data_IF_771661629656
#
_entry.id   IF_771661629656
#
_cell.length_a   1.000
_cell.length_b   1.000
_cell.length_c   1.000
_cell.angle_alpha   90.00
_cell.angle_beta   90.00
_cell.angle_gamma   90.00
#
_symmetry.space_group_name_H-M   'P 1'
#
loop_
_entity.id
_entity.type
_entity.pdbx_description
1 polymer ?
#
# COMPACT_ATOMS: atom_id res chain seq x y z
N UNK A 1 57.77 -17.88 55.90
CA UNK A 1 58.14 -16.80 54.69
C UNK A 1 56.04 -16.70 53.91
N UNK A 2 55.38 -16.11 53.90
CA UNK A 2 54.21 -15.74 53.55
C UNK A 2 54.24 -15.21 52.31
N UNK A 3 53.05 -16.41 52.00
CA UNK A 3 52.33 -15.66 50.72
C UNK A 3 51.29 -15.07 50.47
N UNK A 4 51.71 -14.10 49.58
CA UNK A 4 51.33 -12.92 49.08
C UNK A 4 49.72 -12.99 48.74
N UNK A 5 48.80 -11.66 49.40
CA UNK A 5 47.64 -11.03 49.53
C UNK A 5 47.48 -10.83 47.74
N UNK A 6 47.05 -11.80 46.92
CA UNK A 6 46.40 -11.51 45.85
C UNK A 6 44.71 -10.56 46.34
N UNK A 7 45.19 -9.25 45.87
CA UNK A 7 43.92 -8.02 46.32
C UNK A 7 42.68 -8.77 45.25
N UNK A 8 41.44 -9.23 45.82
CA UNK A 8 40.19 -9.32 44.56
C UNK A 8 39.85 -7.52 44.49
N UNK A 9 39.63 -7.08 43.09
CA UNK A 9 38.99 -6.35 42.95
C UNK A 9 37.67 -6.08 42.88
N UNK A 10 37.04 -6.01 43.83
CA UNK A 10 35.43 -6.12 43.49
C UNK A 10 34.78 -5.28 42.64
N UNK A 11 34.41 -6.31 41.70
CA UNK A 11 33.48 -5.74 40.21
C UNK A 11 31.99 -4.68 40.97
N UNK A 12 32.15 -3.50 40.30
CA UNK A 12 30.65 -2.76 40.97
C UNK A 12 29.42 -3.20 40.14
N UNK A 13 28.39 -3.95 41.41
CA UNK A 13 27.23 -4.48 41.15
C UNK A 13 26.78 -3.10 40.41
N UNK A 14 26.04 -3.95 39.35
CA UNK A 14 25.71 -2.69 38.21
C UNK A 14 23.65 -2.56 38.51
N UNK A 15 23.75 -1.86 39.82
CA UNK A 15 22.56 -1.42 39.91
C UNK A 15 21.44 -1.37 38.98
N UNK A 16 20.53 -1.70 38.12
CA UNK A 16 20.06 -1.67 37.07
C UNK A 16 18.87 -0.97 37.68
N UNK A 17 18.23 -0.33 36.47
CA UNK A 17 16.75 0.66 37.09
C UNK A 17 15.78 -0.10 37.72
N UNK A 18 15.54 0.76 39.30
CA UNK A 18 14.23 0.02 39.92
C UNK A 18 13.35 -0.59 38.80
N UNK A 19 12.61 -1.59 38.87
CA UNK A 19 11.26 -1.61 38.05
C UNK A 19 10.34 -0.63 38.50
N UNK A 20 9.37 0.02 37.88
CA UNK A 20 8.68 1.08 37.98
C UNK A 20 7.33 -0.21 38.57
N UNK A 21 6.62 -0.31 39.28
CA UNK A 21 5.36 -1.34 39.00
C UNK A 21 4.17 -0.16 38.14
N UNK A 22 3.99 -1.38 37.16
CA UNK A 22 3.14 -0.91 36.49
C UNK A 22 1.72 -1.19 37.03
N UNK A 23 0.81 -0.08 37.28
CA UNK A 23 -0.87 -0.65 37.80
C UNK A 23 -1.27 -0.54 36.48
N UNK A 24 -1.93 -1.98 36.48
CA UNK A 24 -2.63 -1.82 35.42
C UNK A 24 -3.97 -1.29 36.01
N UNK A 25 -4.47 -0.31 35.14
CA UNK A 25 -5.80 0.26 35.52
C UNK A 25 -6.42 -0.90 34.24
N UNK A 26 -7.90 -0.95 35.03
CA UNK A 26 -8.78 -2.30 34.53
C UNK A 26 -9.60 -1.19 33.67
N UNK A 27 -9.70 -1.71 32.45
CA UNK A 27 -10.06 -0.38 31.41
C UNK A 27 -12.04 -0.22 31.47
N UNK A 28 -12.33 0.69 32.81
CA UNK A 28 -13.48 1.69 33.07
C UNK A 28 -13.69 2.78 32.84
N UNK A 29 -13.65 3.32 31.59
CA UNK A 29 -13.21 4.56 31.25
C UNK A 29 -14.53 5.32 31.27
N UNK A 30 -14.96 5.87 32.48
CA UNK A 30 -15.84 6.77 32.82
C UNK A 30 -15.31 8.04 32.48
N UNK A 31 -15.31 8.57 30.87
CA UNK A 31 -14.64 10.13 31.05
C UNK A 31 -15.86 11.24 31.48
N UNK A 32 -15.39 10.82 33.10
CA UNK A 32 -15.93 12.31 33.83
C UNK A 32 -14.46 13.29 33.23
N UNK A 33 -14.88 14.53 32.84
CA UNK A 33 -14.19 15.74 32.70
C UNK A 33 -13.51 16.01 33.95
N UNK A 34 -12.72 15.91 34.08
CA UNK A 34 -11.75 16.59 35.17
C UNK A 34 -11.08 17.98 34.71
N UNK A 35 -11.45 19.03 34.96
CA UNK A 35 -10.91 20.30 34.32
C UNK A 35 -9.34 20.22 35.09
N UNK A 36 -8.28 20.72 34.49
CA UNK A 36 -6.96 20.69 35.50
C UNK A 36 -7.00 22.04 35.99
N UNK A 37 -7.07 22.09 37.08
CA UNK A 37 -7.15 23.29 37.86
C UNK A 37 -6.24 23.29 38.99
N UNK A 38 -5.21 23.75 39.00
CA UNK A 38 -4.22 24.00 40.42
C UNK A 38 -2.88 24.12 39.63
N UNK A 39 -1.87 25.52 39.70
CA UNK A 39 -1.93 26.49 40.47
C UNK A 39 -1.03 26.19 41.81
N UNK A 40 0.17 27.02 41.76
CA UNK A 40 1.21 27.44 42.43
C UNK A 40 1.62 28.74 41.11
N UNK A 41 2.10 30.28 42.38
CA UNK A 41 1.48 30.86 42.94
C UNK A 41 2.42 31.64 44.02
N UNK A 42 2.34 32.98 42.84
CA UNK A 42 3.38 33.77 43.29
C UNK A 42 2.64 35.44 42.37
N UNK A 43 2.11 36.00 43.52
CA UNK A 43 1.53 38.06 43.47
C UNK A 43 1.66 38.24 42.19
N UNK A 44 0.80 39.15 41.77
CA UNK A 44 0.59 40.29 41.27
C UNK A 44 -0.64 40.81 40.69
N UNK A 45 -1.27 42.02 41.20
CA UNK A 45 -2.50 42.92 40.88
C UNK A 45 -3.35 42.62 40.05
N UNK A 46 -4.88 42.98 41.10
CA UNK A 46 -6.04 43.35 40.86
C UNK A 46 -6.34 43.94 39.76
N UNK A 47 -6.81 44.11 38.55
CA UNK A 47 -7.84 45.11 37.81
C UNK A 47 -8.62 45.00 37.49
N UNK A 48 -10.33 44.86 38.42
CA UNK A 48 -10.94 44.59 38.38
C UNK A 48 -11.71 45.24 36.39
N UNK A 49 -12.37 44.18 36.06
CA UNK A 49 -13.39 44.69 34.78
C UNK A 49 -14.25 43.69 34.30
N UNK A 50 -15.67 44.12 34.32
CA UNK A 50 -17.06 43.29 34.87
C UNK A 50 -17.20 41.95 33.78
N UNK A 51 -17.73 41.75 33.38
CA UNK A 51 -18.39 40.28 31.91
C UNK A 51 -19.20 41.29 31.23
N UNK A 52 -18.55 41.68 30.41
CA UNK A 52 -19.91 42.03 29.35
C UNK A 52 -20.58 40.71 27.76
N UNK A 53 -21.69 40.52 28.60
CA UNK A 53 -22.62 40.14 27.52
C UNK A 53 -22.76 40.65 26.51
N UNK A 54 -22.41 40.05 25.10
CA UNK A 54 -22.75 40.71 24.02
C UNK A 54 -23.16 39.58 23.03
N UNK A 55 -24.41 39.21 22.77
CA UNK A 55 -25.04 39.85 21.76
C UNK A 55 -24.34 39.16 20.00
N UNK A 56 -25.19 37.88 19.30
CA UNK A 56 -25.67 38.20 18.37
C UNK A 56 -25.04 38.45 17.12
N UNK A 57 -24.46 38.13 16.20
CA UNK A 57 -24.37 38.60 14.91
C UNK A 57 -23.86 37.48 13.88
N UNK A 58 -25.70 37.06 13.05
CA UNK A 58 -26.09 37.72 12.59
C UNK A 58 -25.35 37.25 11.06
N UNK A 59 -26.03 36.23 10.19
CA UNK A 59 -26.07 35.79 8.63
C UNK A 59 -25.08 36.57 8.29
N UNK A 60 -24.26 36.04 7.09
CA UNK A 60 -23.79 36.04 5.72
C UNK A 60 -23.87 34.77 5.15
N UNK A 61 -24.50 34.26 4.36
CA UNK A 61 -24.58 33.56 3.47
C UNK A 61 -24.17 34.15 2.03
N UNK A 62 -23.30 33.53 1.53
CA UNK A 62 -22.47 34.50 0.46
C UNK A 62 -23.25 33.52 -0.94
N UNK A 63 -24.50 33.75 -0.66
CA UNK A 63 -25.17 32.51 -2.68
C UNK A 63 -24.08 33.53 -3.61
N UNK A 64 -23.72 32.40 -3.91
CA UNK A 64 -22.75 32.59 -5.85
C UNK A 64 -23.51 31.88 -6.52
N UNK A 65 -23.67 32.33 -7.42
CA UNK A 65 -24.14 32.01 -8.84
C UNK A 65 -24.12 31.13 -9.62
N UNK A 66 -24.95 30.56 -9.88
CA UNK A 66 -24.84 29.24 -11.36
C UNK A 66 -24.59 30.14 -12.31
N UNK A 67 -23.42 29.93 -13.28
CA UNK A 67 -22.90 29.73 -14.29
C UNK A 67 -23.20 28.96 -15.04
N UNK A 68 -24.14 28.89 -15.61
CA UNK A 68 -24.76 28.27 -16.86
C UNK A 68 -23.73 28.39 -18.08
N UNK A 69 -22.92 28.27 -18.59
CA UNK A 69 -22.08 28.17 -19.49
C UNK A 69 -22.75 26.71 -20.64
N UNK A 70 -23.45 27.24 -21.45
CA UNK A 70 -23.83 26.92 -22.65
C UNK A 70 -22.75 26.33 -23.14
N UNK A 71 -23.12 24.85 -23.75
CA UNK A 71 -22.41 24.08 -25.41
C UNK A 71 -22.43 25.01 -26.22
N UNK A 72 -21.08 24.74 -26.97
CA UNK A 72 -21.31 24.49 -28.76
C UNK A 72 -21.17 23.11 -28.86
N UNK A 73 -22.24 22.68 -29.85
CA UNK A 73 -21.90 21.22 -30.80
C UNK A 73 -21.29 21.61 -32.16
N UNK A 74 -19.88 21.10 -31.58
CA UNK A 74 -19.23 21.42 -33.12
C UNK A 74 -18.86 20.00 -33.60
N UNK A 75 -20.22 19.22 -34.57
CA UNK A 75 -20.23 18.07 -35.54
C UNK A 75 -19.36 18.57 -36.34
N UNK A 76 -17.78 18.43 -36.32
CA UNK A 76 -17.29 18.00 -37.73
C UNK A 76 -17.30 17.11 -38.57
N UNK A 77 -18.30 17.18 -39.53
CA UNK A 77 -18.81 15.67 -40.09
C UNK A 77 -16.80 15.85 -41.48
N UNK A 78 -16.46 14.40 -41.19
CA UNK A 78 -15.51 13.79 -42.09
C UNK A 78 -16.20 13.97 -44.00
N UNK A 79 -14.84 14.23 -44.19
CA UNK A 79 -15.06 13.91 -45.85
C UNK A 79 -14.57 12.52 -46.29
N UNK A 80 -16.18 12.03 -47.00
CA UNK A 80 -15.36 10.42 -47.39
C UNK A 80 -14.62 10.52 -49.05
N UNK A 81 -13.32 10.55 -48.82
CA UNK A 81 -12.39 10.51 -49.90
C UNK A 81 -12.54 9.32 -50.45
N UNK A 82 -13.21 8.51 -50.94
CA UNK A 82 -13.37 7.30 -52.13
C UNK A 82 -12.23 7.31 -52.54
N UNK A 83 -11.04 7.21 -52.95
CA UNK A 83 -9.73 6.71 -53.48
C UNK A 83 -10.40 5.33 -54.44
N UNK A 84 -10.96 5.54 -55.52
CA UNK A 84 -11.11 4.17 -56.48
C UNK A 84 -9.60 3.55 -56.97
N UNK A 85 -9.17 2.45 -55.99
CA UNK A 85 -7.82 2.45 -56.80
C UNK A 85 -8.34 1.15 -57.98
N UNK A 86 -7.64 1.51 -58.93
CA UNK A 86 -7.93 0.47 -60.33
C UNK A 86 -7.62 -1.01 -60.04
N UNK A 87 -8.26 -1.45 -61.04
CA UNK A 87 -8.59 -3.32 -60.53
C UNK A 87 -7.35 -4.01 -62.01
N UNK A 88 -5.88 -3.97 -60.70
CA UNK A 88 -4.75 -4.95 -61.41
C UNK A 88 -4.74 -6.11 -61.18
N UNK A 89 -5.84 -7.10 -61.90
CA UNK A 89 -6.12 -8.26 -62.04
C UNK A 89 -4.63 -8.64 -63.03
N UNK A 90 -3.97 -9.20 -61.74
CA UNK A 90 -2.46 -10.07 -62.26
C UNK A 90 -2.73 -11.28 -61.48
N UNK A 91 -2.78 -12.31 -62.98
CA UNK A 91 -3.11 -13.83 -62.45
C UNK A 91 -2.38 -14.49 -61.03
N UNK A 92 -2.79 -14.32 -59.84
CA UNK A 92 -2.13 -15.07 -59.02
C UNK A 92 -1.08 -16.48 -59.57
N UNK A 93 0.23 -16.57 -59.70
CA UNK A 93 0.38 -17.65 -59.84
C UNK A 93 0.30 -18.96 -58.62
N UNK A 94 0.09 -20.24 -58.85
CA UNK A 94 -0.16 -20.74 -58.12
C UNK A 94 0.68 -21.26 -56.85
N UNK A 95 -0.34 -20.28 -55.79
CA UNK A 95 0.20 -20.79 -54.02
C UNK A 95 0.27 -21.49 -53.70
N UNK A 96 1.67 -21.89 -54.38
CA UNK A 96 2.49 -23.20 -53.15
C UNK A 96 1.94 -23.36 -51.30
N UNK A 97 1.08 -24.65 -51.79
CA UNK A 97 0.08 -24.81 -50.30
C UNK A 97 1.32 -24.27 -48.92
N UNK A 98 0.71 -23.68 -48.00
CA UNK A 98 1.52 -23.42 -47.14
C UNK A 98 2.06 -24.93 -46.80
N UNK A 99 3.23 -25.28 -46.35
CA UNK A 99 4.21 -26.44 -45.87
C UNK A 99 3.06 -26.45 -44.69
N UNK A 100 2.82 -27.64 -44.18
CA UNK A 100 1.93 -28.06 -43.15
C UNK A 100 2.75 -27.47 -42.37
N UNK A 101 2.49 -26.24 -41.54
CA UNK A 101 3.22 -26.45 -40.10
C UNK A 101 2.59 -26.77 -39.52
N UNK A 102 4.00 -28.08 -39.01
CA UNK A 102 3.98 -29.23 -37.85
C UNK A 102 3.58 -27.89 -36.58
N UNK A 103 2.30 -28.19 -36.29
CA UNK A 103 2.05 -27.81 -35.08
C UNK A 103 2.38 -28.43 -34.12
N UNK A 104 4.12 -27.87 -33.92
CA UNK A 104 4.59 -28.66 -32.87
C UNK A 104 3.26 -28.55 -31.40
N UNK A 105 3.18 -29.38 -30.73
CA UNK A 105 2.24 -29.52 -29.41
C UNK A 105 3.01 -29.05 -28.72
N UNK A 106 2.76 -27.39 -28.33
CA UNK A 106 3.41 -26.94 -27.78
C UNK A 106 3.78 -27.45 -26.25
N UNK A 107 4.77 -27.97 -26.24
CA UNK A 107 5.26 -28.79 -24.84
C UNK A 107 4.45 -27.52 -23.90
N UNK A 108 3.36 -27.64 -22.65
CA UNK A 108 2.65 -27.52 -22.02
C UNK A 108 3.90 -27.21 -21.11
N UNK A 109 3.97 -26.16 -20.77
CA UNK A 109 4.92 -25.47 -19.44
C UNK A 109 4.96 -26.47 -18.12
N UNK A 110 5.43 -27.26 -17.47
CA UNK A 110 4.68 -27.83 -16.61
C UNK A 110 4.50 -26.98 -15.10
N UNK A 111 3.15 -27.97 -15.08
CA UNK A 111 2.66 -26.88 -14.16
C UNK A 111 3.45 -26.54 -12.59
N UNK A 112 4.52 -27.61 -12.50
CA UNK A 112 5.56 -27.39 -11.26
C UNK A 112 6.65 -26.21 -11.73
N UNK A 113 6.96 -25.99 -12.77
CA UNK A 113 7.76 -24.98 -14.10
C UNK A 113 7.09 -23.61 -13.65
N UNK A 114 6.11 -23.47 -13.64
CA UNK A 114 4.46 -22.32 -13.89
C UNK A 114 4.94 -21.81 -12.14
N UNK A 115 4.94 -22.96 -11.43
CA UNK A 115 4.48 -22.58 -10.12
C UNK A 115 5.80 -21.82 -9.36
N UNK A 116 6.75 -22.64 -9.62
CA UNK A 116 8.25 -22.85 -8.98
C UNK A 116 8.47 -21.03 -9.90
N UNK A 117 8.39 -20.59 -11.08
CA UNK A 117 8.83 -19.09 -11.28
C UNK A 117 7.65 -18.14 -10.68
N UNK A 118 6.65 -18.60 -10.75
CA UNK A 118 5.05 -17.93 -9.91
C UNK A 118 5.98 -17.29 -8.73
N UNK A 119 6.51 -18.51 -7.65
CA UNK A 119 6.50 -18.62 -6.16
C UNK A 119 7.90 -17.65 -6.11
N UNK A 120 9.18 -17.61 -7.62
CA UNK A 120 10.15 -16.51 -7.16
C UNK A 120 9.88 -14.97 -7.82
N UNK A 121 8.61 -15.03 -9.12
CA UNK A 121 8.38 -13.97 -8.98
C UNK A 121 7.24 -13.10 -7.64
N UNK A 122 6.62 -13.44 -7.22
CA UNK A 122 5.97 -13.22 -6.19
C UNK A 122 7.05 -13.03 -4.95
N UNK A 123 7.84 -13.52 -4.79
CA UNK A 123 8.74 -12.99 -3.69
C UNK A 123 9.79 -12.07 -3.65
N UNK A 124 9.96 -11.54 -5.46
CA UNK A 124 10.92 -10.24 -5.39
C UNK A 124 9.68 -9.15 -5.80
N UNK A 125 8.38 -9.39 -6.03
CA UNK A 125 7.00 -8.56 -5.92
C UNK A 125 7.08 -8.36 -4.31
N UNK A 126 6.92 -8.99 -3.34
CA UNK A 126 6.82 -9.38 -1.69
C UNK A 126 8.03 -8.39 -1.56
N UNK A 127 8.85 -8.68 -1.63
CA UNK A 127 10.38 -7.56 -1.12
C UNK A 127 10.25 -5.86 -1.54
N UNK A 128 9.96 -6.12 -2.70
CA UNK A 128 9.67 -4.61 -3.79
C UNK A 128 8.29 -3.81 -2.65
N UNK A 129 7.41 -4.83 -3.18
CA UNK A 129 5.73 -3.46 -2.30
C UNK A 129 6.39 -3.85 -0.63
N UNK A 130 6.90 -4.77 0.16
CA UNK A 130 7.13 -4.60 1.33
C UNK A 130 8.23 -3.02 1.72
N UNK A 131 9.14 -2.90 1.25
CA UNK A 131 10.58 -1.98 0.94
C UNK A 131 9.41 -0.77 0.92
N UNK A 132 8.58 -0.60 -0.41
CA UNK A 132 7.82 0.63 -1.05
C UNK A 132 6.75 1.01 0.23
N UNK A 133 6.10 0.08 1.27
CA UNK A 133 5.28 0.13 1.95
C UNK A 133 5.94 0.86 3.48
N UNK A 134 7.24 0.13 3.81
CA UNK A 134 7.91 0.20 4.87
C UNK A 134 8.22 1.88 4.13
N UNK A 135 8.71 2.52 3.48
CA UNK A 135 9.73 3.60 3.29
C UNK A 135 8.61 4.56 3.48
N UNK A 136 7.23 4.33 2.72
CA UNK A 136 6.04 5.65 2.46
C UNK A 136 5.36 5.52 4.19
N UNK A 137 5.68 4.44 4.84
CA UNK A 137 4.97 4.73 5.99
C UNK A 137 6.12 5.52 7.06
N UNK A 138 7.55 4.98 7.04
CA UNK A 138 8.38 5.83 7.71
C UNK A 138 8.57 7.60 7.34
N UNK A 139 8.05 7.66 6.06
CA UNK A 139 8.68 9.13 5.80
C UNK A 139 6.90 9.87 6.08
N UNK A 140 5.65 9.08 6.25
CA UNK A 140 4.29 9.57 6.99
C UNK A 140 3.87 9.39 8.51
N UNK A 141 4.64 8.39 8.94
CA UNK A 141 4.27 8.28 10.30
C UNK A 141 5.81 8.28 11.46
N UNK A 142 6.50 8.19 10.70
CA UNK A 142 7.67 7.86 11.33
C UNK A 142 8.27 6.42 12.18
N UNK A 143 7.46 5.40 11.12
CA UNK A 143 7.40 4.35 11.65
C UNK A 143 7.41 3.55 10.47
N UNK A 144 8.02 2.05 10.13
CA UNK A 144 8.15 1.46 8.95
C UNK A 144 7.12 0.94 8.85
N UNK A 145 6.76 0.24 10.25
CA UNK A 145 5.97 -0.89 10.74
C UNK A 145 3.99 -1.04 11.05
N UNK A 146 3.62 0.82 10.45
CA UNK A 146 2.26 0.71 10.70
C UNK A 146 2.02 0.47 9.42
N UNK A 147 2.22 0.10 8.12
CA UNK A 147 1.64 -0.20 7.30
C UNK A 147 1.35 -1.98 7.31
N UNK A 148 2.41 -2.45 7.97
CA UNK A 148 2.35 -3.92 8.24
C UNK A 148 1.11 -4.41 9.13
N UNK A 149 1.30 -3.17 10.25
CA UNK A 149 0.30 -3.86 11.60
C UNK A 149 -1.34 -3.20 10.93
N UNK A 150 -1.28 -2.07 10.02
CA UNK A 150 -2.52 -2.02 8.96
C UNK A 150 -3.07 -3.01 8.18
N UNK A 151 -1.90 -3.75 7.30
CA UNK A 151 -2.59 -4.69 7.17
C UNK A 151 -2.52 -5.94 8.30
N UNK A 152 -2.42 -5.91 9.16
CA UNK A 152 -3.38 -7.18 10.09
C UNK A 152 -4.73 -7.11 10.55
N UNK A 153 -4.58 -6.03 10.31
CA UNK A 153 -6.17 -5.15 10.92
C UNK A 153 -7.22 -5.74 9.45
N UNK A 154 -6.44 -5.20 8.22
CA UNK A 154 -6.98 -6.17 6.98
C UNK A 154 -7.46 -7.51 7.33
N UNK A 155 -6.82 -7.88 7.79
CA UNK A 155 -6.96 -10.24 7.84
C UNK A 155 -8.20 -9.83 9.46
N UNK A 156 -8.22 -9.59 9.86
CA UNK A 156 -8.90 -9.35 11.26
C UNK A 156 -8.37 -9.65 12.15
N UNK A 157 -7.28 -8.92 11.95
CA UNK A 157 -6.02 -8.96 13.36
C UNK A 157 -5.82 -8.09 14.05
N UNK A 158 -6.30 -7.91 15.14
CA UNK A 158 -5.74 -6.31 15.66
C UNK A 158 -7.41 -5.33 15.68
N UNK A 159 -7.02 -4.74 17.01
CA UNK A 159 -8.09 -3.71 17.20
C UNK A 159 -8.18 -2.02 16.28
N UNK A 160 -9.23 -1.31 16.54
CA UNK A 160 -9.19 -0.35 15.64
C UNK A 160 -7.89 0.62 16.23
N UNK A 161 -7.60 0.53 16.99
CA UNK A 161 -6.51 1.08 17.54
C UNK A 161 -5.05 0.49 17.25
N UNK A 162 -4.39 0.45 16.04
CA UNK A 162 -2.96 -0.35 15.45
C UNK A 162 -2.13 0.47 15.82
N UNK A 163 -1.11 0.03 16.68
CA UNK A 163 0.05 0.74 17.53
C UNK A 163 0.52 0.65 16.03
N UNK A 164 1.63 1.92 15.93
CA UNK A 164 2.35 2.17 14.94
C UNK A 164 3.87 1.63 14.57
N UNK A 165 4.51 1.08 15.97
CA UNK A 165 5.26 0.20 16.93
C UNK A 165 5.45 -1.07 16.57
N UNK A 166 5.92 -1.66 16.07
CA UNK A 166 6.58 -3.18 15.88
C UNK A 166 5.38 -3.85 17.04
N UNK A 167 4.74 -4.84 16.78
CA UNK A 167 4.29 -5.57 17.71
C UNK A 167 4.70 -7.13 17.23
N UNK A 168 5.05 -7.88 18.01
CA UNK A 168 5.36 -9.60 17.58
C UNK A 168 4.22 -10.23 17.18
N UNK A 169 3.17 -10.07 17.61
CA UNK A 169 1.57 -10.83 17.45
C UNK A 169 1.28 -10.09 16.13
N UNK A 170 1.03 -8.77 16.25
CA UNK A 170 0.32 -7.99 14.80
C UNK A 170 1.32 -7.89 13.38
N UNK A 171 2.76 -7.54 13.77
CA UNK A 171 3.32 -7.57 12.96
C UNK A 171 3.39 -8.19 11.96
N UNK A 172 4.01 -9.75 12.22
CA UNK A 172 4.00 -10.93 11.21
C UNK A 172 2.61 -11.16 10.92
N UNK A 173 1.76 -10.79 10.87
CA UNK A 173 0.06 -11.71 10.80
C UNK A 173 0.02 -10.84 9.47
N UNK A 174 0.63 -9.25 9.17
CA UNK A 174 0.25 -8.24 8.32
C UNK A 174 1.65 -8.74 7.16
N UNK A 175 2.82 -8.88 7.84
CA UNK A 175 3.90 -9.47 6.76
C UNK A 175 3.53 -10.77 5.78
N UNK A 176 2.54 -11.49 6.67
CA UNK A 176 2.30 -13.17 6.16
C UNK A 176 0.98 -12.68 5.56
N UNK A 177 0.18 -12.14 5.11
CA UNK A 177 -1.28 -11.34 4.56
C UNK A 177 -0.52 -10.93 3.23
N UNK A 178 0.52 -10.00 3.38
CA UNK A 178 1.20 -9.61 2.64
C UNK A 178 2.01 -10.37 1.18
N UNK A 179 2.73 -11.30 2.22
CA UNK A 179 3.47 -12.07 1.40
C UNK A 179 2.62 -13.40 0.71
N UNK A 180 1.62 -14.17 1.36
CA UNK A 180 1.06 -14.67 1.28
C UNK A 180 0.04 -14.38 -0.39
N UNK A 181 -0.72 -13.24 -0.18
CA UNK A 181 -0.99 -12.27 -1.00
C UNK A 181 -0.56 -12.38 -2.35
N UNK A 182 0.91 -11.56 -2.31
CA UNK A 182 1.35 -11.78 -3.54
C UNK A 182 2.71 -13.44 -4.15
N UNK A 183 2.86 -13.80 -3.27
CA UNK A 183 3.17 -15.15 -4.07
C UNK A 183 1.82 -16.15 -4.35
N UNK A 184 0.85 -16.25 -3.95
CA UNK A 184 -0.31 -16.62 -4.95
C UNK A 184 -0.82 -15.49 -6.14
N UNK A 185 -0.16 -14.21 -6.45
CA UNK A 185 -0.43 -13.70 -7.45
C UNK A 185 0.81 -13.44 -8.27
N UNK A 186 1.43 -13.85 -8.07
CA UNK A 186 3.16 -14.19 -8.87
C UNK A 186 2.69 -15.52 -9.64
N UNK A 187 2.19 -16.23 -9.29
CA UNK A 187 1.73 -17.68 -9.81
C UNK A 187 0.65 -17.31 -10.69
N UNK A 188 -0.59 -16.73 -10.11
CA UNK A 188 -1.49 -16.03 -11.22
C UNK A 188 -0.77 -15.68 -12.58
N UNK A 189 -0.13 -14.27 -11.85
CA UNK A 189 0.86 -13.80 -13.49
C UNK A 189 1.31 -14.73 -14.32
N UNK A 190 2.57 -15.71 -13.61
CA UNK A 190 3.19 -16.67 -14.64
C UNK A 190 2.47 -17.28 -15.49
N UNK A 191 1.05 -17.54 -14.74
CA UNK A 191 -0.10 -18.44 -15.35
C UNK A 191 -0.32 -17.72 -16.25
N UNK A 192 -0.82 -16.68 -16.01
CA UNK A 192 -1.48 -15.79 -16.97
C UNK A 192 -0.31 -15.74 -18.60
N UNK A 193 0.66 -15.08 -17.89
CA UNK A 193 1.57 -14.96 -19.69
C UNK A 193 2.07 -16.34 -20.32
N UNK A 194 1.88 -17.46 -19.63
CA UNK A 194 1.93 -18.92 -20.59
C UNK A 194 1.16 -18.93 -21.06
N UNK A 195 -0.29 -18.65 -20.98
CA UNK A 195 -1.84 -18.73 -21.34
C UNK A 195 -1.50 -17.38 -22.27
N UNK A 196 -1.02 -16.70 -22.03
CA UNK A 196 -1.10 -15.49 -23.47
C UNK A 196 0.34 -16.27 -24.66
N UNK A 197 0.90 -16.83 -24.18
CA UNK A 197 2.39 -16.88 -25.23
C UNK A 197 3.11 -16.01 -25.14
N UNK A 198 3.13 -14.68 -23.89
CA UNK A 198 3.51 -13.69 -24.06
C UNK A 198 4.69 -13.51 -22.76
N UNK A 199 5.72 -12.71 -23.34
CA UNK A 199 6.88 -12.75 -22.45
C UNK A 199 6.33 -12.03 -21.09
N UNK A 200 7.32 -11.88 -20.32
CA UNK A 200 7.02 -10.29 -19.41
C UNK A 200 8.03 -9.08 -20.08
N UNK A 201 7.67 -8.22 -20.15
CA UNK A 201 8.05 -6.87 -20.27
C UNK A 201 7.29 -5.45 -19.57
N UNK A 202 7.31 -4.57 -20.13
CA UNK A 202 6.73 -3.38 -19.71
C UNK A 202 5.54 -3.16 -19.23
N UNK A 203 4.80 -3.34 -20.45
CA UNK A 203 3.54 -3.67 -20.82
C UNK A 203 2.66 -4.73 -19.38
N UNK A 204 3.21 -5.88 -20.08
CA UNK A 204 2.44 -7.07 -18.85
C UNK A 204 2.61 -6.60 -17.31
N UNK A 205 4.16 -6.22 -16.88
CA UNK A 205 4.41 -5.45 -15.60
C UNK A 205 3.05 -4.39 -14.94
N UNK A 206 2.81 -3.19 -16.38
CA UNK A 206 1.81 -2.17 -16.41
C UNK A 206 0.72 -2.82 -15.86
N UNK A 207 -0.17 -3.91 -16.70
CA UNK A 207 -0.98 -4.47 -16.78
C UNK A 207 -1.29 -4.99 -15.32
N UNK A 208 -0.16 -5.86 -14.95
CA UNK A 208 -0.21 -6.83 -13.58
C UNK A 208 0.13 -5.13 -12.36
N UNK A 209 0.17 -4.37 -12.51
CA UNK A 209 0.04 -3.00 -11.75
C UNK A 209 -1.57 -2.27 -11.60
N UNK A 210 -2.13 -2.55 -12.57
CA UNK A 210 -3.18 -2.43 -12.50
C UNK A 210 -4.35 -3.14 -12.55
N UNK A 211 -4.08 -4.27 -12.27
CA UNK A 211 -4.85 -5.40 -12.13
C UNK A 211 -4.83 -5.50 -10.86
N UNK A 212 -3.74 -5.42 -10.02
CA UNK A 212 -3.46 -5.37 -8.35
C UNK A 212 -4.38 -4.14 -7.99
N UNK A 213 -4.04 -3.03 -8.62
CA UNK A 213 -4.83 -1.36 -8.05
C UNK A 213 -6.53 -2.40 -7.96
N UNK A 214 -7.21 -2.34 -9.48
CA UNK A 214 -8.66 -2.87 -9.54
C UNK A 214 -9.46 -4.25 -8.71
N UNK A 215 -7.71 -5.13 -8.23
CA UNK A 215 -8.23 -6.27 -7.35
C UNK A 215 -8.47 -6.06 -5.89
N UNK A 216 -7.85 -4.82 -5.36
CA UNK A 216 -7.46 -4.00 -4.30
C UNK A 216 -9.01 -3.26 -4.38
N UNK A 217 -9.62 -2.39 -5.32
CA UNK A 217 -10.57 -1.72 -5.45
C UNK A 217 -11.99 -2.46 -5.15
N UNK A 218 -11.32 -3.37 -6.11
CA UNK A 218 -13.48 -4.44 -6.24
C UNK A 218 -12.97 -5.58 -4.69
N UNK A 219 -12.33 -5.90 -4.10
CA UNK A 219 -12.15 -7.29 -3.12
C UNK A 219 -12.25 -6.77 -1.86
N UNK A 220 -11.58 -5.62 -1.89
CA UNK A 220 -11.25 -4.97 -0.41
C UNK A 220 -12.47 -4.16 0.27
N UNK A 221 -13.00 -4.48 0.94
CA UNK A 221 -14.20 -3.77 1.34
C UNK A 221 -13.09 -1.78 1.81
N UNK A 222 -14.37 -1.01 1.69
CA UNK A 222 -13.75 0.41 1.71
C UNK A 222 -13.22 0.71 3.07
N UNK A 223 -13.87 -0.06 4.32
CA UNK A 223 -13.64 0.28 5.78
C UNK A 223 -12.04 -0.27 5.61
N UNK A 224 -11.89 -1.36 5.11
CA UNK A 224 -10.20 -1.86 4.93
C UNK A 224 -8.83 -1.27 4.37
N UNK A 225 -9.83 0.04 3.21
CA UNK A 225 -8.95 0.31 2.48
C UNK A 225 -8.54 2.28 3.00
N UNK A 226 -9.47 2.59 3.85
CA UNK A 226 -9.75 3.86 4.37
C UNK A 226 -8.60 3.72 5.47
N UNK A 227 -8.29 2.89 6.37
CA UNK A 227 -7.24 2.99 7.83
C UNK A 227 -5.42 2.74 6.71
N UNK A 228 -5.82 1.79 5.99
CA UNK A 228 -4.68 1.86 4.97
C UNK A 228 -3.95 2.91 4.35
N UNK A 229 -5.05 3.49 3.70
CA UNK A 229 -4.94 4.90 2.39
C UNK A 229 -4.59 5.89 3.81
N UNK A 230 -5.37 6.18 4.75
CA UNK A 230 -4.91 7.16 5.64
C UNK A 230 -2.97 6.95 6.71
N UNK A 231 -2.61 5.80 6.66
CA UNK A 231 -1.57 5.39 7.09
C UNK A 231 -0.56 5.55 6.16
N UNK A 232 -0.61 5.10 4.84
CA UNK A 232 0.32 5.20 3.77
C UNK A 232 0.10 6.56 3.06
N UNK A 233 -0.90 6.96 2.74
CA UNK A 233 -1.21 8.52 2.18
C UNK A 233 -1.42 7.87 0.86
N UNK A 234 -2.09 8.89 -0.30
CA UNK A 234 -1.98 8.65 -1.84
C UNK A 234 -0.82 8.34 -2.53
N UNK A 235 0.35 8.94 -2.39
CA UNK A 235 1.82 8.72 -2.81
C UNK A 235 2.47 7.10 -2.52
N UNK A 236 2.01 6.85 -1.07
CA UNK A 236 2.69 5.41 -0.65
C UNK A 236 1.68 4.09 -1.29
N UNK A 237 0.30 4.59 -1.33
CA UNK A 237 -0.84 3.68 -2.22
C UNK A 237 -0.41 3.98 -4.05
N UNK A 238 -0.15 5.03 -4.47
CA UNK A 238 0.17 4.84 -6.08
C UNK A 238 2.17 4.25 -6.07
N UNK A 239 2.60 4.46 -4.86
CA UNK A 239 3.69 3.89 -5.28
C UNK A 239 4.35 2.17 -5.38
N UNK A 240 3.03 1.75 -4.17
CA UNK A 240 2.98 0.50 -4.27
C UNK A 240 2.69 -0.48 -5.68
N UNK A 241 1.86 0.20 -6.02
CA UNK A 241 1.42 -0.10 -7.36
C UNK A 241 2.32 -0.02 -8.67
N UNK A 242 3.51 1.08 -8.45
CA UNK A 242 4.37 1.38 -9.31
C UNK A 242 5.83 -0.19 -9.17
N UNK A 243 5.99 -0.18 -7.91
CA UNK A 243 7.01 -1.18 -7.15
C UNK A 243 6.22 -2.65 -8.04
N UNK A 244 5.12 -2.71 -7.63
CA UNK A 244 4.59 -3.77 -7.89
C UNK A 244 4.45 -4.16 -9.65
N UNK A 245 4.49 -2.88 -10.14
CA UNK A 245 4.74 -3.44 -11.78
C UNK A 245 6.24 -3.92 -12.43
N UNK A 246 7.20 -3.07 -11.99
CA UNK A 246 8.51 -3.24 -11.72
C UNK A 246 8.69 -4.54 -11.80
N UNK A 247 8.78 -4.96 -10.70
CA UNK A 247 8.88 -5.94 -9.82
C UNK A 247 8.30 -7.03 -11.05
N UNK A 248 7.14 -6.81 -11.38
CA UNK A 248 6.32 -8.06 -12.64
C UNK A 248 7.01 -8.03 -13.79
N UNK A 249 7.75 -6.63 -14.08
CA UNK A 249 7.93 -6.49 -15.44
C UNK A 249 9.98 -7.23 -15.32
N UNK A 250 10.52 -7.08 -14.24
CA UNK A 250 12.09 -7.88 -14.04
C UNK A 250 12.37 -8.63 -13.67
N UNK A 251 10.92 -9.19 -12.80
CA UNK A 251 11.27 -10.78 -12.30
C UNK A 251 11.27 -12.31 -13.03
N UNK A 252 10.70 -11.89 -14.37
CA UNK A 252 10.14 -12.95 -15.38
C UNK A 252 11.54 -12.86 -16.80
N UNK A 253 12.11 -11.44 -16.45
CA UNK A 253 13.19 -11.31 -17.30
C UNK A 253 14.94 -12.72 -17.17
N UNK A 254 14.58 -13.47 -16.32
CA UNK A 254 15.61 -14.30 -15.57
C UNK A 254 15.28 -15.84 -15.91
#
# INVERSE_FOLDING_TARGET
MNPEHAAGTSEPEHQGPRPVPYTYHDGREDYLHVGRQGGTGTDQSEALIPPSQGTSSRVEATAVPPEAAALPPEATALPPEATALPPEAMPQAPRAAPPAAEQRPRQATSAREIVTRGLRTGAVMTAATMCTMMAASTLKRGSPWASMNAMATAVGVGGRRVSDRFDPVVTPVGIAALAGGLLVWGIGYEKALDAAGRRSDALTGALSAFSGFLLDELVLPDRLMTNFRGKMGVLGTFSKYVALGVASATAARR
#
